data_IF_781103878465
#
_entry.id   IF_781103878465
#
_cell.length_a   1.000
_cell.length_b   1.000
_cell.length_c   1.000
_cell.angle_alpha   90.00
_cell.angle_beta   90.00
_cell.angle_gamma   90.00
#
_symmetry.space_group_name_H-M   'P 1'
#
loop_
_entity.id
_entity.type
_entity.pdbx_description
1 polymer ?
#
# COMPACT_ATOMS: atom_id res chain seq x y z
N UNK A 1 0.57 20.57 -13.97
CA UNK A 1 -0.45 20.15 -13.71
C UNK A 1 0.05 18.92 -12.43
N UNK A 2 0.91 18.43 -12.92
CA UNK A 2 1.73 17.44 -11.74
C UNK A 2 2.67 17.78 -10.99
N UNK A 3 2.87 18.52 -10.63
CA UNK A 3 3.57 19.14 -9.58
C UNK A 3 2.94 19.34 -8.70
N UNK A 4 1.93 20.11 -8.95
CA UNK A 4 0.61 20.92 -8.11
C UNK A 4 -0.36 19.08 -7.67
N UNK A 5 -0.37 18.63 -7.96
CA UNK A 5 -0.75 17.05 -7.74
C UNK A 5 0.31 16.72 -6.60
N UNK A 6 1.34 16.50 -6.82
CA UNK A 6 2.43 15.83 -5.91
C UNK A 6 2.26 16.95 -4.84
N UNK A 7 2.22 18.22 -4.87
CA UNK A 7 2.80 19.06 -3.79
C UNK A 7 1.29 19.11 -2.77
N UNK A 8 -0.33 18.71 -3.13
CA UNK A 8 -0.88 18.21 -2.70
C UNK A 8 -1.22 17.14 -1.67
N UNK A 9 -0.61 16.20 -2.03
CA UNK A 9 -0.38 14.80 -1.92
C UNK A 9 1.16 14.86 -0.67
N UNK A 10 1.90 15.82 -0.50
CA UNK A 10 3.17 15.82 0.49
C UNK A 10 2.47 16.72 1.44
N UNK A 11 1.34 17.83 1.19
CA UNK A 11 1.05 18.45 2.45
C UNK A 11 0.21 18.12 3.11
N UNK A 12 -0.94 17.48 2.43
CA UNK A 12 -1.47 16.06 3.01
C UNK A 12 -0.57 15.10 3.59
N UNK A 13 0.17 14.80 3.54
CA UNK A 13 1.02 13.56 4.71
C UNK A 13 1.91 14.52 5.60
N UNK A 14 2.26 15.47 5.66
CA UNK A 14 3.60 16.42 5.79
C UNK A 14 2.22 16.85 7.17
N UNK A 15 0.94 17.33 7.06
CA UNK A 15 -0.18 17.64 8.51
C UNK A 15 -0.33 16.25 8.97
N UNK A 16 -0.32 14.98 8.63
CA UNK A 16 -0.30 14.01 8.89
C UNK A 16 0.34 13.42 9.98
N UNK A 17 1.69 13.44 9.54
CA UNK A 17 3.10 12.96 9.90
C UNK A 17 3.17 12.91 11.98
N UNK A 18 2.81 13.92 12.63
CA UNK A 18 3.37 13.63 13.87
C UNK A 18 1.82 12.29 14.57
N UNK A 19 0.68 12.49 14.07
CA UNK A 19 -0.33 11.35 14.76
C UNK A 19 -0.15 10.26 13.51
N UNK A 20 0.27 10.18 12.63
CA UNK A 20 0.36 9.24 11.80
C UNK A 20 0.46 7.58 12.29
N UNK A 21 1.55 7.38 12.98
CA UNK A 21 2.52 6.46 13.62
C UNK A 21 1.68 5.61 14.81
N UNK A 22 1.29 6.66 15.52
CA UNK A 22 0.36 6.13 16.34
C UNK A 22 -0.97 5.77 16.22
N UNK A 23 -1.07 6.37 15.68
CA UNK A 23 -2.70 6.13 14.76
C UNK A 23 -2.84 4.48 14.02
N UNK A 24 -1.42 4.39 13.13
CA UNK A 24 -1.45 2.76 12.73
C UNK A 24 -1.26 1.97 13.67
N UNK A 25 -0.46 2.05 15.06
CA UNK A 25 0.36 1.45 15.72
C UNK A 25 -0.83 0.91 16.80
N UNK A 26 -2.05 1.73 17.08
CA UNK A 26 -3.00 1.53 18.05
C UNK A 26 -4.55 0.73 17.24
N UNK A 27 -4.53 0.55 16.02
CA UNK A 27 -5.28 0.09 15.41
C UNK A 27 -4.98 -1.62 14.32
N UNK A 28 -6.02 -2.51 15.16
CA UNK A 28 -5.73 -4.12 15.70
C UNK A 28 -5.75 -4.55 14.09
N UNK A 29 -6.73 -3.89 13.01
CA UNK A 29 -6.69 -4.36 11.85
C UNK A 29 -6.00 -3.73 10.95
N UNK A 30 -5.41 -3.21 10.74
CA UNK A 30 -3.97 -2.45 10.24
C UNK A 30 -2.79 -3.06 10.55
N UNK A 31 -2.60 -3.37 12.39
CA UNK A 31 -1.72 -4.35 12.71
C UNK A 31 -1.90 -5.91 11.45
N UNK A 32 -3.07 -6.37 11.87
CA UNK A 32 -3.64 -7.46 11.07
C UNK A 32 -3.20 -7.71 9.88
N UNK A 33 -3.81 -6.49 9.01
CA UNK A 33 -3.44 -6.60 7.96
C UNK A 33 -1.63 -6.42 7.59
N UNK A 34 -1.17 -5.45 8.16
CA UNK A 34 0.29 -5.00 7.79
C UNK A 34 1.62 -6.42 8.07
N UNK A 35 0.79 -7.49 9.26
CA UNK A 35 1.74 -8.77 8.84
C UNK A 35 1.51 -9.39 8.34
N UNK A 36 0.79 -9.87 7.78
CA UNK A 36 0.05 -10.22 6.45
C UNK A 36 0.86 -9.68 4.73
N UNK A 37 0.31 -8.54 5.05
CA UNK A 37 1.71 -7.79 3.80
C UNK A 37 3.10 -8.03 4.18
N UNK A 38 3.34 -8.00 5.01
CA UNK A 38 5.10 -8.36 5.40
C UNK A 38 5.49 -9.91 5.32
N UNK A 39 4.53 -10.83 5.12
CA UNK A 39 4.44 -11.89 5.55
C UNK A 39 4.80 -12.51 3.79
N UNK A 40 3.75 -12.16 2.82
CA UNK A 40 4.11 -11.91 2.01
C UNK A 40 5.23 -11.42 1.05
N UNK A 41 5.57 -10.18 1.36
CA UNK A 41 6.72 -9.86 1.18
C UNK A 41 8.12 -10.63 1.28
N UNK A 42 8.52 -11.15 2.33
CA UNK A 42 9.31 -11.88 3.02
C UNK A 42 9.56 -13.30 2.46
N UNK A 43 8.21 -13.80 2.00
CA UNK A 43 7.84 -15.00 1.24
C UNK A 43 9.12 -15.10 -0.17
N UNK A 44 9.15 -13.48 -0.68
CA UNK A 44 9.92 -13.50 -2.01
C UNK A 44 11.09 -13.84 -1.75
N UNK A 45 12.02 -13.83 -0.54
CA UNK A 45 13.58 -13.84 0.39
C UNK A 45 13.97 -12.47 -0.28
N UNK A 46 13.62 -11.24 0.06
CA UNK A 46 14.51 -10.45 -0.57
C UNK A 46 15.69 -9.84 0.29
N UNK A 47 16.79 -9.25 -0.61
CA UNK A 47 17.77 -8.90 0.03
C UNK A 47 17.80 -7.30 0.60
N UNK A 48 17.91 -6.99 -0.99
CA UNK A 48 17.74 -5.24 -1.46
C UNK A 48 15.67 -5.11 -1.45
N UNK A 49 15.71 -4.43 -1.03
CA UNK A 49 14.13 -3.56 -1.36
C UNK A 49 14.11 -2.24 -1.15
N UNK A 50 12.87 -1.97 -2.41
CA UNK A 50 12.44 -0.55 -2.02
C UNK A 50 10.84 -0.76 -1.45
N UNK A 51 10.52 0.37 -0.47
CA UNK A 51 9.33 0.97 -0.03
C UNK A 51 9.04 2.14 -1.08
N UNK A 52 7.74 2.59 -1.60
CA UNK A 52 7.16 3.61 -1.91
C UNK A 52 6.28 4.24 -1.32
N UNK A 53 6.16 5.09 -0.91
CA UNK A 53 5.43 5.50 0.46
C UNK A 53 5.64 5.14 1.49
N UNK A 54 6.25 5.18 1.98
CA UNK A 54 7.53 4.79 3.46
C UNK A 54 6.78 5.08 4.54
N UNK A 55 6.40 6.65 4.49
CA UNK A 55 5.62 7.21 5.56
C UNK A 55 6.40 7.72 6.95
N UNK A 56 5.91 7.28 7.84
CA UNK A 56 7.26 7.51 9.40
C UNK A 56 8.24 6.12 9.34
N UNK A 57 8.26 5.39 7.81
CA UNK A 57 8.94 4.23 8.16
C UNK A 57 8.61 2.79 9.11
N UNK A 58 7.38 2.62 8.98
CA UNK A 58 6.83 1.71 10.11
C UNK A 58 7.86 -0.15 9.80
N UNK A 59 7.55 0.17 8.28
CA UNK A 59 7.99 -1.28 7.39
C UNK A 59 9.58 -1.06 7.25
N UNK A 60 9.77 -0.19 6.89
CA UNK A 60 11.04 0.14 7.03
C UNK A 60 11.88 -0.38 7.30
N UNK A 61 11.85 -0.24 9.20
CA UNK A 61 12.38 -0.32 10.56
C UNK A 61 12.38 -1.53 10.80
N UNK A 62 11.36 -1.98 10.50
CA UNK A 62 10.36 -3.64 10.76
C UNK A 62 11.57 -4.92 10.02
N UNK A 63 11.79 -4.03 8.82
CA UNK A 63 12.26 -5.11 7.89
C UNK A 63 14.01 -5.01 8.14
N UNK A 64 14.68 -4.03 8.05
CA UNK A 64 15.88 -3.63 8.67
C UNK A 64 16.66 -4.14 9.76
N UNK A 65 15.36 -4.45 10.83
CA UNK A 65 15.35 -5.46 12.11
C UNK A 65 16.08 -6.99 11.38
N UNK A 66 15.59 -7.29 10.13
CA UNK A 66 15.95 -8.54 10.23
C UNK A 66 17.82 -9.11 9.77
N UNK A 67 17.96 -9.76 10.11
CA UNK A 67 19.41 -10.47 9.43
C UNK A 67 19.80 -10.77 7.82
N UNK A 68 19.05 -11.16 7.54
CA UNK A 68 18.80 -11.63 6.16
C UNK A 68 18.22 -10.24 4.93
N UNK A 69 17.85 -8.98 5.65
CA UNK A 69 17.77 -7.57 4.98
C UNK A 69 19.06 -7.04 4.84
N UNK A 70 19.62 -6.87 3.51
CA UNK A 70 20.87 -6.06 3.41
C UNK A 70 20.93 -4.69 3.82
N UNK A 71 19.77 -4.00 2.70
CA UNK A 71 19.08 -2.53 2.83
C UNK A 71 17.87 -2.78 2.08
N UNK A 72 16.97 -1.69 3.00
CA UNK A 72 15.94 -1.32 2.82
C UNK A 72 16.04 0.54 2.09
N UNK A 73 15.62 0.61 0.49
CA UNK A 73 15.50 1.69 0.28
C UNK A 73 14.14 2.43 0.18
N UNK A 74 13.72 3.45 0.50
CA UNK A 74 12.57 3.94 0.81
C UNK A 74 12.24 5.45 -0.36
N UNK A 75 10.95 5.61 -1.08
CA UNK A 75 10.71 6.81 -1.67
C UNK A 75 9.41 7.28 -0.94
N UNK A 76 9.41 8.55 -0.72
CA UNK A 76 8.11 9.59 -0.28
C UNK A 76 8.19 10.57 -0.42
N UNK A 77 6.91 11.34 -1.03
CA UNK A 77 6.75 12.21 -1.44
C UNK A 77 7.03 13.58 -0.16
N UNK A 78 6.97 12.99 0.80
CA UNK A 78 6.33 14.27 2.04
C UNK A 78 7.62 14.29 2.70
N UNK A 79 8.31 15.81 2.74
CA UNK A 79 9.61 16.38 3.51
C UNK A 79 9.49 15.83 5.20
N UNK A 80 8.33 16.18 5.44
CA UNK A 80 8.29 15.62 7.03
C UNK A 80 8.67 14.20 7.42
N UNK A 81 7.71 12.96 6.41
CA UNK A 81 8.17 11.70 6.67
C UNK A 81 9.78 11.31 6.53
N UNK A 82 10.45 12.07 5.67
CA UNK A 82 11.92 11.55 5.23
C UNK A 82 12.69 12.48 6.55
N UNK A 83 12.88 13.21 7.00
CA UNK A 83 12.67 14.14 8.39
C UNK A 83 13.13 12.92 9.65
N UNK A 84 11.69 12.62 9.56
CA UNK A 84 11.50 11.15 10.73
C UNK A 84 12.02 9.88 10.50
N UNK A 85 12.17 9.37 9.61
CA UNK A 85 12.93 8.27 8.94
C UNK A 85 14.01 8.36 8.94
N UNK A 86 14.99 9.74 8.40
CA UNK A 86 16.69 9.70 8.58
C UNK A 86 17.09 9.91 10.21
N UNK A 87 15.99 10.54 10.97
CA UNK A 87 16.18 10.42 12.70
C UNK A 87 16.14 8.87 12.63
N UNK A 88 15.36 8.04 12.56
CA UNK A 88 15.34 6.26 12.87
C UNK A 88 16.31 6.03 12.30
N UNK A 89 17.42 5.95 10.96
CA UNK A 89 18.00 5.87 10.11
C UNK A 89 19.36 6.00 11.23
N UNK A 90 19.81 7.42 11.33
CA UNK A 90 20.59 7.96 12.00
C UNK A 90 20.90 7.07 13.28
N UNK A 91 19.55 7.18 14.10
CA UNK A 91 19.84 6.42 15.28
C UNK A 91 20.16 4.84 15.32
N UNK A 92 19.94 4.04 14.68
CA UNK A 92 20.35 2.91 14.18
C UNK A 92 21.50 2.73 13.88
N UNK A 93 22.03 3.68 12.78
CA UNK A 93 23.77 3.63 13.11
C UNK A 93 24.05 2.33 11.91
N UNK A 94 23.46 1.81 11.66
CA UNK A 94 23.94 0.21 10.43
C UNK A 94 24.01 0.42 9.15
N UNK A 95 23.30 1.71 8.48
CA UNK A 95 23.53 2.03 7.51
C UNK A 95 22.15 1.11 6.48
N UNK A 96 21.26 0.29 6.97
CA UNK A 96 20.34 -0.15 6.59
C UNK A 96 19.11 0.39 5.72
N UNK A 97 18.59 1.48 6.42
CA UNK A 97 17.42 2.47 5.88
C UNK A 97 18.12 3.74 4.69
N UNK A 98 17.87 3.35 4.02
CA UNK A 98 18.18 4.93 2.84
C UNK A 98 16.49 4.96 2.60
N UNK A 99 16.22 6.05 3.33
CA UNK A 99 15.18 6.97 2.76
C UNK A 99 15.27 8.37 1.97
N UNK A 100 14.79 8.48 0.69
CA UNK A 100 14.36 9.36 -0.16
C UNK A 100 13.49 10.36 -0.34
N UNK A 101 13.38 11.48 -0.53
CA UNK A 101 12.51 12.21 -1.35
C UNK A 101 12.15 12.39 -2.40
N UNK A 102 10.94 12.19 -2.84
CA UNK A 102 10.59 11.82 -4.13
C UNK A 102 9.42 11.32 -4.65
N UNK A 103 8.89 11.02 -5.73
CA UNK A 103 7.56 10.50 -6.27
C UNK A 103 7.76 9.10 -6.49
N UNK A 104 6.20 8.62 -6.82
CA UNK A 104 6.79 7.01 -7.01
C UNK A 104 7.51 6.66 -8.82
N UNK A 105 6.99 8.03 -9.48
CA UNK A 105 7.89 7.52 -10.84
C UNK A 105 9.24 8.08 -10.88
N UNK A 106 10.02 9.01 -9.90
CA UNK A 106 11.34 9.08 -10.05
C UNK A 106 12.40 7.74 -9.26
N UNK A 107 11.39 6.91 -9.13
CA UNK A 107 12.54 5.85 -8.21
C UNK A 107 13.36 5.24 -9.21
N UNK A 108 13.91 5.41 -10.35
CA UNK A 108 14.79 4.76 -11.43
C UNK A 108 15.75 5.65 -11.32
N UNK A 109 15.32 7.28 -11.13
CA UNK A 109 16.71 8.20 -11.16
C UNK A 109 17.73 7.97 -9.48
N UNK A 110 16.33 7.52 -8.09
CA UNK A 110 16.73 7.51 -7.01
C UNK A 110 17.68 6.14 -6.59
N UNK A 111 17.11 5.09 -7.26
CA UNK A 111 17.46 3.91 -6.61
C UNK A 111 18.63 3.17 -7.68
N UNK A 112 18.01 3.53 -9.08
CA UNK A 112 19.06 2.78 -10.32
C UNK A 112 18.36 1.26 -10.93
N UNK A 113 18.40 1.20 -11.93
CA UNK A 113 18.16 -0.23 -12.56
C UNK A 113 18.19 -0.95 -12.06
N UNK A 114 17.93 -2.26 -12.27
CA UNK A 114 18.09 -3.94 -11.15
C UNK A 114 18.42 -3.95 -9.83
N UNK A 115 18.24 -2.66 -9.00
CA UNK A 115 18.92 -2.74 -7.97
C UNK A 115 18.45 -3.63 -7.01
N UNK A 116 17.18 -3.67 -6.80
CA UNK A 116 16.43 -4.21 -5.61
C UNK A 116 15.68 -5.69 -6.16
N UNK A 117 15.75 -6.47 -4.96
CA UNK A 117 15.03 -7.40 -5.23
C UNK A 117 13.47 -7.50 -4.86
N UNK A 118 12.97 -6.86 -4.48
CA UNK A 118 11.89 -6.68 -4.38
C UNK A 118 11.19 -4.81 -3.95
N UNK A 119 10.06 -4.89 -4.72
CA UNK A 119 9.28 -3.45 -4.26
C UNK A 119 8.19 -3.91 -3.39
N UNK A 120 7.88 -2.78 -2.75
CA UNK A 120 6.40 -2.79 -1.99
C UNK A 120 6.09 -1.81 -1.60
N UNK A 121 4.54 -1.75 -1.57
CA UNK A 121 3.86 -0.65 -1.57
C UNK A 121 2.44 -1.01 -0.36
N UNK A 122 2.42 -0.25 0.43
CA UNK A 122 1.48 -0.79 1.11
C UNK A 122 0.13 0.15 1.55
N UNK A 123 -0.89 -0.17 2.04
CA UNK A 123 -2.11 0.60 2.21
C UNK A 123 -2.54 1.12 0.98
N UNK A 124 -2.43 1.42 0.00
CA UNK A 124 -2.89 1.68 -0.99
C UNK A 124 -2.43 2.69 -1.54
N UNK A 125 -0.47 3.22 -0.88
CA UNK A 125 -0.04 4.10 -1.84
C UNK A 125 -0.53 5.00 -3.32
N UNK A 126 -0.31 3.43 -3.90
CA UNK A 126 -0.65 3.84 -5.70
C UNK A 126 -1.97 4.44 -5.56
N UNK A 127 -2.83 4.71 -5.09
CA UNK A 127 -4.19 5.69 -4.77
C UNK A 127 -3.87 6.70 -4.99
N UNK A 128 -2.72 7.46 -4.98
CA UNK A 128 -2.51 8.87 -4.49
C UNK A 128 -1.28 9.05 -5.50
N UNK A 129 -1.12 8.30 -6.41
CA UNK A 129 -0.47 8.53 -7.71
C UNK A 129 -0.81 8.77 -9.18
N UNK A 130 -0.70 9.47 -10.37
CA UNK A 130 -1.57 10.27 -11.41
C UNK A 130 -1.78 9.21 -12.20
N UNK A 131 -0.11 8.66 -12.63
CA UNK A 131 0.70 7.87 -13.66
C UNK A 131 0.38 6.41 -13.06
N UNK A 132 -0.30 5.35 -13.19
CA UNK A 132 0.15 4.29 -12.63
C UNK A 132 0.11 3.08 -13.27
N UNK A 133 0.68 4.02 -14.76
CA UNK A 133 1.32 3.34 -15.86
C UNK A 133 3.03 3.60 -15.80
N UNK A 134 3.46 5.04 -15.84
CA UNK A 134 5.06 5.26 -15.81
C UNK A 134 5.38 4.48 -14.14
N UNK A 135 4.43 4.60 -13.37
CA UNK A 135 4.74 3.58 -12.15
C UNK A 135 4.91 2.33 -12.45
N UNK A 136 4.11 1.47 -13.07
CA UNK A 136 4.50 0.21 -12.83
C UNK A 136 5.51 0.19 -14.03
N UNK A 137 6.04 0.84 -15.06
CA UNK A 137 6.91 0.74 -16.07
C UNK A 137 8.67 1.05 -15.35
N UNK A 138 8.33 2.32 -14.08
CA UNK A 138 9.44 2.63 -12.67
C UNK A 138 9.39 1.40 -12.17
N UNK A 139 8.87 1.00 -11.44
CA UNK A 139 8.98 -0.50 -10.97
C UNK A 139 9.72 -1.73 -11.46
N UNK A 140 9.19 -1.95 -12.83
CA UNK A 140 9.73 -2.80 -13.52
C UNK A 140 11.28 -2.90 -13.80
N UNK A 141 12.04 -1.57 -14.21
CA UNK A 141 12.88 -1.38 -14.53
C UNK A 141 14.22 -1.43 -12.96
N UNK A 142 13.30 -0.96 -11.61
CA UNK A 142 13.94 -1.07 -10.36
C UNK A 142 14.22 -2.27 -9.68
N UNK A 143 13.46 -2.85 -10.58
CA UNK A 143 12.95 -4.81 -10.30
C UNK A 143 14.62 -5.31 -10.81
N UNK A 144 15.42 -6.65 -10.04
CA UNK A 144 16.17 -6.86 -10.34
C UNK A 144 15.28 -8.16 -11.63
N UNK A 145 15.72 -8.89 -12.35
CA UNK A 145 15.44 -10.12 -13.08
C UNK A 145 14.96 -11.29 -11.79
N UNK A 146 13.89 -11.77 -12.12
CA UNK A 146 13.22 -12.72 -10.88
C UNK A 146 12.69 -11.54 -10.05
N UNK A 147 12.58 -10.77 -9.69
CA UNK A 147 12.15 -9.67 -8.85
C UNK A 147 10.81 -9.52 -8.28
N UNK A 148 10.26 -8.98 -7.51
CA UNK A 148 8.75 -8.90 -7.13
C UNK A 148 8.76 -7.89 -6.80
N UNK A 149 7.21 -7.58 -7.34
CA UNK A 149 6.50 -6.04 -6.82
C UNK A 149 5.29 -6.51 -5.87
N UNK A 150 4.90 -6.31 -4.48
CA UNK A 150 3.89 -6.28 -4.01
C UNK A 150 3.43 -5.50 -3.76
N UNK A 151 1.99 -5.17 -4.30
CA UNK A 151 1.30 -4.15 -4.36
C UNK A 151 0.07 -4.34 -3.92
N UNK A 152 -0.20 -3.10 -2.69
CA UNK A 152 -1.57 -3.10 -2.00
C UNK A 152 -2.60 -1.68 -2.76
N UNK A 153 -3.81 -1.80 -2.70
CA UNK A 153 -4.80 -0.61 -3.43
C UNK A 153 -5.65 -0.95 -2.45
N UNK A 154 -6.41 0.04 -2.43
CA UNK A 154 -7.87 0.64 -1.89
C UNK A 154 -8.79 -0.09 -3.20
N UNK A 155 -10.23 -0.68 -2.67
CA UNK A 155 -10.63 -0.72 -4.01
C UNK A 155 -11.70 0.00 -4.23
N UNK A 156 -12.37 -0.63 -5.39
CA UNK A 156 -13.14 0.73 -5.99
C UNK A 156 -14.78 0.20 -6.00
N UNK A 157 -14.45 -1.76 -5.63
CA UNK A 157 -15.78 -1.77 -5.10
C UNK A 157 -15.56 -2.33 -3.81
N UNK A 158 -16.00 -1.38 -2.64
CA UNK A 158 -16.01 -2.25 -1.72
C UNK A 158 -17.50 -2.47 -0.99
N UNK A 159 -18.02 -4.13 -1.21
CA UNK A 159 -19.22 -4.37 -1.07
C UNK A 159 -19.75 -3.63 0.27
N UNK A 160 -18.99 -3.62 1.30
CA UNK A 160 -20.06 -3.51 2.56
C UNK A 160 -19.88 -2.14 2.94
N UNK A 161 -19.16 -1.32 2.35
CA UNK A 161 -19.39 0.08 2.42
C UNK A 161 -20.30 0.50 1.23
N UNK A 162 -20.68 0.15 0.48
CA UNK A 162 -21.88 0.32 -0.66
C UNK A 162 -23.13 -0.29 -0.24
N UNK A 163 -23.36 -1.12 0.31
CA UNK A 163 -24.09 -2.01 1.16
C UNK A 163 -24.81 -0.76 2.78
N UNK A 164 -23.99 -0.84 3.36
CA UNK A 164 -24.17 -0.08 4.63
C UNK A 164 -24.51 1.69 4.21
N UNK A 165 -24.03 1.97 3.38
CA UNK A 165 -24.33 3.67 3.07
C UNK A 165 -25.98 3.21 2.20
N UNK A 166 -26.04 2.45 1.30
CA UNK A 166 -27.71 2.50 0.84
C UNK A 166 -28.42 2.59 2.45
N UNK A 167 -28.36 1.23 2.84
CA UNK A 167 -29.00 1.31 4.75
C UNK A 167 -29.09 2.31 5.13
N UNK A 168 -28.55 3.24 5.44
CA UNK A 168 -28.28 4.35 6.22
C UNK A 168 -28.70 5.62 4.99
N UNK A 169 -29.65 4.99 3.42
CA UNK A 169 -29.82 6.20 2.63
C UNK A 169 -28.82 7.22 2.47
N UNK A 170 -27.43 7.14 2.15
CA UNK A 170 -26.53 7.83 1.89
C UNK A 170 -25.61 7.39 0.44
N UNK A 171 -26.83 7.42 -0.62
CA UNK A 171 -26.31 6.79 -1.89
C UNK A 171 -24.95 7.49 -2.59
N UNK A 172 -24.74 8.77 -2.22
CA UNK A 172 -23.64 9.47 -2.89
C UNK A 172 -22.43 8.95 -2.19
N UNK A 173 -22.26 8.55 -0.90
CA UNK A 173 -21.33 8.17 -0.02
C UNK A 173 -21.65 6.61 -0.76
N UNK A 174 -22.23 6.13 -0.79
CA UNK A 174 -21.75 4.37 -1.44
C UNK A 174 -21.35 4.12 -2.33
N UNK A 175 -21.30 4.91 -3.40
CA UNK A 175 -20.66 5.10 -5.19
C UNK A 175 -19.83 5.97 -4.88
N UNK A 176 -19.38 6.47 -4.18
CA UNK A 176 -18.13 8.16 -3.63
C UNK A 176 -16.85 6.97 -4.78
N UNK A 177 -16.17 5.77 -3.86
CA UNK A 177 -15.09 5.20 -5.11
C UNK A 177 -15.28 5.22 -6.52
N UNK A 178 -16.55 5.26 -7.33
CA UNK A 178 -16.35 5.02 -8.20
C UNK A 178 -16.35 6.27 -9.37
N UNK A 179 -16.21 7.24 -8.47
CA UNK A 179 -15.82 8.52 -9.06
C UNK A 179 -14.58 8.23 -9.70
N UNK A 180 -14.36 9.62 -10.64
CA UNK A 180 -12.65 9.52 -10.96
C UNK A 180 -11.60 9.91 -9.95
N UNK A 181 -12.29 11.23 -8.87
CA UNK A 181 -11.85 11.65 -7.76
C UNK A 181 -12.43 11.26 -6.74
N UNK A 182 -11.83 10.23 -5.73
CA UNK A 182 -12.15 10.21 -4.61
C UNK A 182 -11.49 10.80 -3.20
N UNK A 183 -12.33 11.70 -2.26
CA UNK A 183 -12.00 11.74 -1.15
C UNK A 183 -12.10 11.12 -0.09
N UNK A 184 -12.58 10.11 0.02
CA UNK A 184 -12.89 9.34 1.10
C UNK A 184 -11.65 8.73 1.63
N UNK A 185 -10.23 8.69 1.16
CA UNK A 185 -8.78 7.75 1.15
C UNK A 185 -8.68 8.42 3.14
N UNK A 186 -9.05 9.36 2.89
CA UNK A 186 -8.68 10.01 4.74
C UNK A 186 -10.03 10.38 5.55
N UNK A 187 -10.12 9.77 6.72
CA UNK A 187 -11.53 10.41 7.95
C UNK A 187 -10.93 11.71 8.11
N UNK A 188 -9.49 12.32 8.14
CA UNK A 188 -9.29 13.32 8.82
C UNK A 188 -9.22 14.41 7.56
N UNK A 189 -8.76 14.26 6.74
CA UNK A 189 -8.50 15.36 5.74
C UNK A 189 -9.20 15.01 4.23
N UNK A 190 -9.78 15.73 3.16
CA UNK A 190 -9.68 14.95 1.74
C UNK A 190 -8.54 14.94 1.27
N UNK A 191 -8.52 13.90 0.72
CA UNK A 191 -7.19 13.61 0.01
C UNK A 191 -7.76 12.98 -1.39
N UNK A 192 -7.66 14.12 -2.60
CA UNK A 192 -7.97 12.88 -4.15
C UNK A 192 -7.35 12.13 -4.40
N UNK A 193 -7.87 11.27 -4.67
CA UNK A 193 -7.42 9.62 -4.84
C UNK A 193 -7.70 8.95 -5.86
N UNK A 194 -7.45 8.11 -6.45
CA UNK A 194 -8.38 7.18 -7.76
C UNK A 194 -8.02 5.41 -6.84
N UNK A 195 -9.15 4.86 -7.32
CA UNK A 195 -9.68 3.65 -6.66
C UNK A 195 -9.63 2.69 -8.06
N UNK A 196 -8.37 2.41 -8.75
CA UNK A 196 -8.49 1.48 -10.32
C UNK A 196 -9.22 0.06 -9.78
N UNK A 197 -9.56 -0.23 -10.85
CA UNK A 197 -10.51 -1.76 -10.98
C UNK A 197 -9.37 -2.34 -11.10
N UNK A 198 -9.26 -3.98 -10.73
CA UNK A 198 -8.65 -5.43 -10.64
C UNK A 198 -8.35 -4.94 -12.15
N UNK A 199 -9.33 -5.03 -13.15
CA UNK A 199 -8.56 -4.90 -14.48
C UNK A 199 -7.89 -3.96 -15.32
N UNK A 200 -7.88 -2.58 -14.35
CA UNK A 200 -7.09 -1.50 -14.64
C UNK A 200 -5.37 -1.99 -14.19
N UNK A 201 -5.54 -2.45 -12.46
CA UNK A 201 -4.66 -3.11 -12.21
C UNK A 201 -3.93 -3.95 -13.12
N UNK A 202 -3.98 -5.04 -13.36
CA UNK A 202 -3.99 -6.18 -14.54
C UNK A 202 -3.36 -5.65 -15.36
N UNK A 203 -4.08 -4.53 -16.33
CA UNK A 203 -3.51 -4.19 -17.62
C UNK A 203 -2.45 -3.59 -17.31
N UNK A 204 -2.52 -2.33 -17.01
CA UNK A 204 -1.46 -1.33 -16.71
C UNK A 204 0.04 -1.65 -16.17
N UNK A 205 -0.20 -3.20 -15.17
CA UNK A 205 0.94 -3.64 -14.34
C UNK A 205 1.30 -4.82 -15.22
N UNK A 206 0.46 -5.58 -15.98
CA UNK A 206 1.13 -6.54 -16.97
C UNK A 206 1.60 -6.37 -18.13
N UNK A 207 1.80 -5.34 -18.27
CA UNK A 207 2.53 -4.42 -19.53
C UNK A 207 4.11 -4.59 -19.68
N UNK A 208 4.42 -4.93 -18.16
CA UNK A 208 5.76 -4.45 -17.74
C UNK A 208 6.25 -6.35 -16.90
N UNK A 209 5.14 -6.73 -15.88
CA UNK A 209 5.08 -7.50 -15.21
C UNK A 209 4.46 -8.37 -15.13
N UNK A 210 5.02 -10.02 -14.82
CA UNK A 210 4.12 -10.97 -15.01
C UNK A 210 3.02 -11.05 -13.45
N UNK A 211 1.90 -11.05 -13.75
CA UNK A 211 1.48 -11.56 -12.42
C UNK A 211 1.18 -12.63 -11.97
N UNK A 212 1.47 -13.02 -10.54
CA UNK A 212 1.33 -14.44 -10.02
C UNK A 212 0.42 -14.34 -9.14
N UNK A 213 0.16 -13.45 -7.98
CA UNK A 213 -0.88 -13.94 -7.41
C UNK A 213 -1.78 -12.77 -6.64
N UNK A 214 -2.52 -12.78 -6.13
CA UNK A 214 -3.83 -11.81 -5.61
C UNK A 214 -4.33 -12.43 -4.13
N UNK A 215 -4.99 -11.20 -3.45
CA UNK A 215 -5.73 -11.45 -2.09
C UNK A 215 -6.32 -10.41 -1.84
N UNK A 216 -7.70 -10.54 -1.71
CA UNK A 216 -8.62 -9.56 -1.23
C UNK A 216 -8.54 -9.60 0.23
N UNK A 217 -8.47 -8.07 1.05
CA UNK A 217 -9.13 -8.24 2.12
C UNK A 217 -9.95 -7.05 3.10
N UNK A 218 -10.80 -7.87 4.16
CA UNK A 218 -12.16 -7.37 4.78
C UNK A 218 -13.05 -6.82 3.74
N UNK A 219 -13.38 -7.76 3.04
CA UNK A 219 -14.35 -8.52 2.29
C UNK A 219 -15.64 -8.07 3.15
N UNK A 220 -15.63 -9.17 4.44
CA UNK A 220 -17.34 -8.84 5.16
C UNK A 220 -16.53 -8.73 6.18
N UNK A 221 -15.23 -8.53 6.98
CA UNK A 221 -14.56 -7.91 8.21
C UNK A 221 -14.09 -6.58 7.90
N UNK A 222 -14.70 -6.06 9.17
CA UNK A 222 -14.74 -4.21 8.79
C UNK A 222 -13.84 -3.49 8.48
N UNK A 223 -13.59 -2.81 7.79
CA UNK A 223 -12.37 -1.82 7.36
C UNK A 223 -11.65 -1.24 8.90
N UNK A 224 -10.47 -1.00 8.78
CA UNK A 224 -9.77 -0.41 10.35
C UNK A 224 -10.80 0.88 10.82
N UNK A 225 -11.50 1.32 10.01
CA UNK A 225 -11.97 3.30 10.07
C UNK A 225 -13.40 2.50 11.15
N UNK A 226 -13.65 0.91 10.97
CA UNK A 226 -15.16 0.35 11.60
C UNK A 226 -14.09 -0.31 12.62
N UNK A 227 -13.21 -1.05 13.15
CA UNK A 227 -12.68 -1.50 14.30
C UNK A 227 -13.61 -1.90 15.33
N UNK A 228 -14.44 -0.74 16.00
CA UNK A 228 -15.21 -1.23 17.06
C UNK A 228 -16.78 -1.79 16.88
N UNK A 229 -16.64 -2.87 15.19
CA UNK A 229 -17.69 -3.47 15.07
C UNK A 229 -17.22 -4.90 14.95
N UNK A 230 -16.29 -5.28 14.99
CA UNK A 230 -15.23 -6.40 15.16
C UNK A 230 -14.36 -6.49 15.87
N UNK A 231 -14.00 -5.89 17.38
CA UNK A 231 -13.49 -6.28 18.39
C UNK A 231 -12.37 -6.81 18.31
N UNK A 232 -11.13 -6.89 18.40
CA UNK A 232 -10.29 -7.43 18.91
C UNK A 232 -9.93 -8.67 19.19
N UNK A 233 -9.75 -10.05 18.75
CA UNK A 233 -10.65 -11.09 19.87
C UNK A 233 -11.47 -11.87 20.18
N UNK A 234 -12.21 -10.88 19.84
CA UNK A 234 -13.91 -11.46 19.63
C UNK A 234 -14.09 -12.49 19.01
N UNK A 235 -15.34 -13.16 19.11
CA UNK A 235 -15.83 -14.37 18.24
C UNK A 235 -16.37 -13.69 16.96
N UNK A 236 -16.81 -12.93 16.82
CA UNK A 236 -17.36 -12.03 15.93
C UNK A 236 -16.12 -11.70 14.82
N UNK A 237 -15.29 -11.04 15.33
CA UNK A 237 -13.97 -11.20 14.62
C UNK A 237 -13.27 -12.09 14.32
N UNK A 238 -13.18 -13.28 14.89
CA UNK A 238 -12.51 -14.64 14.26
C UNK A 238 -13.47 -14.70 13.27
N UNK A 239 -14.45 -15.23 13.23
CA UNK A 239 -15.74 -15.45 12.60
C UNK A 239 -15.59 -14.64 11.12
N UNK A 240 -15.49 -13.37 10.81
CA UNK A 240 -15.69 -12.52 9.81
C UNK A 240 -14.18 -12.97 9.17
N UNK A 241 -12.90 -13.27 10.28
CA UNK A 241 -11.87 -13.74 9.16
C UNK A 241 -11.83 -14.91 8.57
N UNK A 242 -12.67 -16.05 9.62
CA UNK A 242 -12.53 -17.12 8.70
C UNK A 242 -13.34 -16.83 7.57
N UNK A 243 -14.34 -16.31 6.85
CA UNK A 243 -14.81 -16.28 5.77
C UNK A 243 -14.35 -15.34 4.97
N UNK A 244 -13.82 -14.19 5.62
CA UNK A 244 -13.04 -13.49 4.30
C UNK A 244 -11.94 -14.43 3.86
N UNK A 245 -11.11 -15.25 4.41
CA UNK A 245 -10.31 -16.44 3.52
C UNK A 245 -10.76 -17.14 3.04
N UNK A 246 -12.21 -17.65 3.00
CA UNK A 246 -12.64 -18.54 2.20
C UNK A 246 -13.26 -17.16 0.82
N UNK A 247 -13.52 -16.23 1.07
CA UNK A 247 -14.51 -15.43 0.15
C UNK A 247 -13.16 -14.98 -0.88
N UNK A 248 -11.69 -15.00 -0.66
CA UNK A 248 -10.45 -14.40 -0.78
C UNK A 248 -10.53 -15.39 -2.66
N UNK A 249 -10.69 -16.90 -2.05
CA UNK A 249 -10.61 -17.80 -3.68
C UNK A 249 -11.13 -18.49 -4.17
N UNK A 250 -12.89 -16.96 -4.16
CA UNK A 250 -13.93 -17.00 -5.22
C UNK A 250 -13.56 -15.33 -5.79
N UNK A 251 -14.84 -15.60 -6.63
CA UNK A 251 -14.64 -13.69 -7.30
C UNK A 251 -14.56 -12.73 -6.38
N UNK A 252 -15.05 -13.13 -5.08
CA UNK A 252 -15.67 -12.03 -4.56
C UNK A 252 -14.73 -11.23 -3.54
N UNK A 253 -13.28 -11.53 -4.15
CA UNK A 253 -12.07 -11.36 -3.28
C UNK A 253 -11.83 -9.76 -3.39
N UNK A 254 -12.58 -9.03 -4.83
CA UNK A 254 -11.90 -8.16 -5.16
C UNK A 254 -13.01 -7.28 -4.77
N UNK A 255 -13.99 -7.73 -3.79
CA UNK A 255 -15.10 -7.01 -3.33
C UNK A 255 -14.98 -6.42 -1.51
N UNK A 256 -13.20 -6.79 -1.31
CA UNK A 256 -12.90 -5.99 -0.08
C UNK A 256 -12.36 -4.57 0.27
N UNK A 257 -11.93 -4.16 1.55
CA UNK A 257 -11.38 -2.61 1.02
C UNK A 257 -9.92 -2.63 0.54
N UNK A 258 -9.44 -3.59 0.65
CA UNK A 258 -7.90 -3.89 -0.05
C UNK A 258 -7.63 -4.82 -0.68
N UNK A 259 -6.90 -4.87 -1.86
CA UNK A 259 -6.56 -6.30 -2.41
C UNK A 259 -4.97 -5.76 -2.23
N UNK A 260 -4.25 -7.04 -2.32
CA UNK A 260 -2.84 -7.34 -2.61
C UNK A 260 -2.90 -7.92 -3.94
N UNK A 261 -1.68 -7.31 -4.60
CA UNK A 261 -1.08 -8.20 -5.70
C UNK A 261 0.18 -8.72 -5.81
N UNK A 262 0.99 -9.89 -6.45
CA UNK A 262 2.21 -9.87 -6.56
C UNK A 262 2.20 -10.37 -7.96
N UNK A 263 3.49 -8.98 -8.67
CA UNK A 263 4.28 -9.20 -9.67
C UNK A 263 5.61 -9.90 -9.51
N UNK A 264 6.07 -10.21 -10.68
CA UNK A 264 7.24 -11.01 -10.76
C UNK A 264 7.68 -10.03 -12.21
N UNK A 265 9.21 -9.41 -12.17
CA UNK A 265 9.76 -9.12 -13.01
C UNK A 265 9.98 -10.55 -13.76
N UNK A 266 9.80 -9.91 -15.38
CA UNK A 266 10.50 -10.68 -16.47
C UNK A 266 11.86 -10.99 -16.49
N UNK A 267 12.23 -12.03 -16.83
CA UNK A 267 13.82 -12.06 -17.05
C UNK A 267 13.92 -11.16 -18.36
N UNK A 268 14.86 -10.52 -18.40
CA UNK A 268 15.08 -9.71 -19.47
C UNK A 268 16.19 -10.81 -20.17
N UNK A 269 15.85 -11.64 -21.23
CA UNK A 269 17.24 -11.94 -21.99
C UNK A 269 17.90 -10.82 -22.78
#
# INVERSE_FOLDING_TARGET
>A
MESDYNDIVAEYYDFEADSFERRAGENHVLKTLRNDFREFTLSRRPKKMLEIGYGPGLDMTWFADRNDIEIVHGVDISPEFQRIVENKARQRGDGKILPNLGSAEDIVEIVGESAVDTVYVYFGGLNTVNDLESVASAISKVLKPGGSAILTFVNRWYLFEIFWNILLLRPRRAFSRLRPVWNGYSPTRSLPSYCPTAREIGHKFGQFLNPVYRKGYCILHPAWYRKHWAPFNSVRSRSLYLMDRILQRTPLWNFGEYSLYIFESTDKE
#
